data_IF_884985111121
#
_entry.id   IF_884985111121
#
_cell.length_a   1.000
_cell.length_b   1.000
_cell.length_c   1.000
_cell.angle_alpha   90.00
_cell.angle_beta   90.00
_cell.angle_gamma   90.00
#
_symmetry.space_group_name_H-M   'P 1'
#
loop_
_entity.id
_entity.type
_entity.pdbx_description
1 polymer ?
#
# COMPACT_ATOMS: atom_id res chain seq x y z
N UNK A 1 3.16 -5.90 17.88
CA UNK A 1 3.17 -5.63 16.75
C UNK A 1 4.23 -4.92 16.64
N UNK A 2 5.63 -4.84 15.82
CA UNK A 2 6.70 -4.12 15.44
C UNK A 2 6.06 -3.09 14.27
N UNK A 3 6.54 -2.09 14.61
CA UNK A 3 6.50 -1.10 13.35
C UNK A 3 7.87 0.15 13.15
N UNK A 4 8.06 -0.50 12.08
CA UNK A 4 9.10 1.63 11.51
C UNK A 4 8.42 2.83 11.24
N UNK A 5 9.12 3.44 11.86
CA UNK A 5 8.19 4.84 11.38
C UNK A 5 9.21 5.92 11.14
N UNK A 6 8.76 6.67 10.04
CA UNK A 6 9.73 7.83 9.88
C UNK A 6 8.18 9.12 9.30
N UNK A 7 8.82 10.07 10.57
CA UNK A 7 8.17 11.38 10.78
C UNK A 7 6.05 10.23 11.45
N UNK A 8 5.64 10.78 10.87
CA UNK A 8 3.95 10.17 11.67
C UNK A 8 3.60 8.95 10.70
N UNK A 9 4.53 9.00 9.31
CA UNK A 9 4.09 7.26 9.07
C UNK A 9 4.85 6.26 9.04
N UNK A 10 4.25 5.15 9.65
CA UNK A 10 4.29 3.85 10.10
C UNK A 10 4.19 2.44 9.41
N UNK A 11 5.25 1.42 9.34
CA UNK A 11 5.48 0.75 8.76
C UNK A 11 5.18 -0.56 9.16
N UNK A 12 4.44 -1.50 9.15
CA UNK A 12 4.79 -2.85 9.97
C UNK A 12 5.64 -3.90 9.14
N UNK A 13 6.04 -4.21 10.02
CA UNK A 13 7.16 -5.10 9.38
C UNK A 13 6.93 -6.92 9.79
N UNK A 14 5.81 -6.65 9.98
CA UNK A 14 5.55 -8.55 9.69
C UNK A 14 4.74 -8.45 8.29
N UNK A 15 4.46 -7.77 7.80
CA UNK A 15 3.90 -7.63 6.33
C UNK A 15 4.93 -7.89 5.04
N UNK A 16 4.52 -8.32 3.93
CA UNK A 16 5.08 -8.33 3.32
C UNK A 16 4.73 -6.95 1.96
N UNK A 17 5.84 -5.94 0.83
CA UNK A 17 6.09 -5.00 0.24
C UNK A 17 5.78 -5.53 -1.29
N UNK A 18 5.21 -5.21 -1.90
CA UNK A 18 5.83 -4.46 -3.51
C UNK A 18 6.34 -3.62 -4.06
N UNK A 19 7.36 -3.41 -4.41
CA UNK A 19 8.85 -2.32 -4.59
C UNK A 19 8.58 -2.39 -6.48
N UNK A 20 8.52 -3.83 -6.82
CA UNK A 20 8.53 -4.00 -8.55
C UNK A 20 7.85 -3.13 -8.79
N UNK A 21 7.59 -1.93 -9.93
CA UNK A 21 7.30 -0.83 -10.56
C UNK A 21 6.87 0.21 -9.88
N UNK A 22 7.13 0.34 -8.23
CA UNK A 22 6.62 1.29 -7.58
C UNK A 22 5.51 0.78 -7.02
N UNK A 23 4.93 -0.88 -7.17
CA UNK A 23 3.82 -1.15 -6.56
C UNK A 23 3.25 -0.79 -5.47
N UNK A 24 4.05 -0.15 -4.27
CA UNK A 24 3.81 0.37 -2.71
C UNK A 24 2.50 -0.48 -2.30
N UNK A 25 2.02 -1.96 -1.91
CA UNK A 25 0.95 -2.48 -2.19
C UNK A 25 1.70 -3.60 -1.14
N UNK A 26 1.20 -3.36 0.21
CA UNK A 26 1.36 -4.26 1.26
C UNK A 26 0.16 -5.50 0.95
N UNK A 27 1.11 -6.21 1.45
CA UNK A 27 0.05 -7.43 1.41
C UNK A 27 0.83 -8.44 2.86
N UNK A 28 -0.81 -8.79 3.66
CA UNK A 28 -1.56 -9.45 5.13
C UNK A 28 -1.75 -10.86 4.76
N UNK A 29 -1.42 -12.05 5.29
CA UNK A 29 -1.83 -13.39 5.24
C UNK A 29 -2.76 -13.32 6.24
N UNK A 30 -3.97 -13.74 5.93
CA UNK A 30 -5.22 -14.59 7.35
C UNK A 30 -5.50 -15.24 7.65
N UNK A 31 -5.81 -15.94 8.49
CA UNK A 31 -5.87 -17.07 9.17
C UNK A 31 -6.73 -18.41 8.07
N UNK A 32 -7.32 -17.86 7.04
CA UNK A 32 -8.03 -18.76 5.95
C UNK A 32 -7.39 -19.39 4.99
N UNK A 33 -5.72 -18.21 4.54
CA UNK A 33 -4.94 -18.58 3.53
C UNK A 33 -5.18 -17.38 2.58
N UNK A 34 -6.05 -16.85 2.53
CA UNK A 34 -5.94 -16.12 1.75
C UNK A 34 -5.22 -14.39 1.86
N UNK A 35 -5.10 -13.39 1.37
CA UNK A 35 -4.10 -12.39 1.99
C UNK A 35 -5.33 -11.32 1.38
N UNK A 36 -4.64 -10.03 2.12
CA UNK A 36 -5.33 -8.88 2.00
C UNK A 36 -4.37 -7.89 1.34
N UNK A 37 -4.82 -6.96 0.71
CA UNK A 37 -3.54 -5.95 -0.09
C UNK A 37 -4.41 -4.90 -0.17
N UNK A 38 -3.50 -3.53 0.12
CA UNK A 38 -3.27 -2.55 0.25
C UNK A 38 -2.21 -1.69 -0.19
N UNK A 39 -2.52 -0.27 0.04
CA UNK A 39 -1.19 0.68 -0.43
C UNK A 39 -0.76 1.12 1.35
N UNK A 40 0.24 0.77 0.80
CA UNK A 40 1.73 1.50 1.84
C UNK A 40 1.30 2.95 2.53
N UNK A 41 1.39 3.37 3.73
CA UNK A 41 1.24 4.72 3.91
C UNK A 41 1.81 5.67 2.78
N UNK A 42 3.32 5.49 2.18
CA UNK A 42 3.88 6.30 1.22
C UNK A 42 3.17 6.59 -0.41
N UNK A 43 2.71 5.15 -0.68
CA UNK A 43 1.77 4.70 -1.33
C UNK A 43 0.23 5.52 -1.32
N UNK A 44 0.00 5.95 -0.36
CA UNK A 44 -1.51 6.66 0.08
C UNK A 44 -1.34 8.37 -0.06
N UNK A 45 -0.09 8.85 -0.20
CA UNK A 45 0.25 10.25 -0.02
C UNK A 45 0.03 10.73 -1.24
N UNK A 46 -0.23 10.20 -2.36
CA UNK A 46 -0.70 11.27 -3.63
C UNK A 46 -2.47 11.29 -3.18
N UNK A 47 -3.12 10.51 -2.27
CA UNK A 47 -4.19 10.39 -2.23
C UNK A 47 -4.64 11.20 -0.73
N UNK A 48 -3.51 11.76 -0.45
CA UNK A 48 -3.67 12.82 1.17
C UNK A 48 -3.55 13.81 0.91
N UNK A 49 -3.10 14.52 -0.55
CA UNK A 49 -3.38 15.73 -1.24
C UNK A 49 -4.67 16.36 -1.11
N UNK A 50 -5.81 15.57 -0.71
CA UNK A 50 -7.28 16.25 -0.22
C UNK A 50 -7.15 16.54 1.39
N UNK A 51 -7.16 17.90 1.51
CA UNK A 51 -6.86 18.49 2.59
C UNK A 51 -8.80 18.57 3.19
N UNK A 52 -8.98 18.70 4.37
CA UNK A 52 -10.40 18.19 4.73
C UNK A 52 -11.09 19.93 4.53
N UNK A 53 -10.18 20.92 4.45
CA UNK A 53 -10.89 22.11 3.79
C UNK A 53 -10.95 22.26 2.38
N UNK A 54 -10.51 21.27 0.92
CA UNK A 54 -10.44 20.78 0.00
C UNK A 54 -9.66 19.83 -0.55
N UNK A 55 -10.71 18.53 -0.75
CA UNK A 55 -10.78 17.31 -1.07
C UNK A 55 -10.63 17.85 -2.37
N UNK A 56 -9.44 17.26 -3.32
CA UNK A 56 -9.22 17.25 -4.46
C UNK A 56 -9.80 15.85 -4.80
N UNK A 57 -10.24 15.60 -6.24
CA UNK A 57 -10.69 14.63 -6.27
C UNK A 57 -9.76 13.44 -6.64
N UNK A 58 -9.68 12.12 -6.59
CA UNK A 58 -9.45 11.35 -6.70
C UNK A 58 -10.49 9.77 -6.91
N UNK A 59 -9.95 9.15 -8.14
CA UNK A 59 -10.46 7.94 -8.36
C UNK A 59 -9.55 6.74 -7.94
N UNK A 60 -10.57 5.81 -7.30
CA UNK A 60 -9.51 4.37 -7.71
C UNK A 60 -10.66 3.10 -8.35
N UNK A 61 -10.47 2.94 -9.27
CA UNK A 61 -11.10 1.50 -10.00
C UNK A 61 -10.36 0.05 -9.39
N UNK A 62 -11.16 -0.17 -8.63
CA UNK A 62 -10.62 -1.58 -8.65
C UNK A 62 -11.93 -2.76 -8.86
N UNK A 63 -11.10 -3.65 -9.55
CA UNK A 63 -11.58 -5.33 -10.36
C UNK A 63 -12.72 -5.99 -9.31
N UNK A 64 -13.58 -5.92 -9.42
CA UNK A 64 -14.74 -7.01 -8.68
C UNK A 64 -14.23 -8.48 -8.05
N UNK A 65 -15.00 -8.65 -7.33
CA UNK A 65 -14.81 -10.51 -6.87
C UNK A 65 -15.05 -10.88 -8.05
N UNK A 66 -14.12 -12.25 -8.20
CA UNK A 66 -14.41 -13.14 -8.93
C UNK A 66 -13.48 -13.18 -9.91
N UNK A 67 -13.07 -11.93 -10.14
CA UNK A 67 -11.68 -11.46 -11.23
C UNK A 67 -10.58 -12.02 -10.74
N UNK A 68 -9.99 -12.80 -11.96
CA UNK A 68 -7.97 -13.29 -11.52
C UNK A 68 -7.19 -12.38 -11.89
N UNK A 69 -6.16 -12.12 -11.42
CA UNK A 69 -5.19 -11.10 -11.19
C UNK A 69 -3.64 -12.00 -11.57
N UNK A 70 -2.75 -11.56 -12.27
CA UNK A 70 -1.36 -12.09 -12.22
C UNK A 70 -0.26 -11.28 -11.94
N UNK A 71 0.44 -11.94 -10.94
CA UNK A 71 1.70 -10.87 -10.42
C UNK A 71 2.41 -10.04 -11.00
N UNK A 72 2.58 -8.53 -10.81
CA UNK A 72 3.37 -7.39 -11.09
C UNK A 72 2.61 -7.05 -12.67
N UNK A 73 1.02 -7.57 -13.13
CA UNK A 73 0.37 -7.21 -14.06
C UNK A 73 -0.88 -6.12 -13.53
N UNK A 74 -1.22 -5.11 -14.28
CA UNK A 74 -2.19 -4.06 -14.13
C UNK A 74 -3.25 -5.02 -13.61
N UNK A 75 -4.10 -4.31 -12.35
CA UNK A 75 -4.97 -4.66 -11.66
C UNK A 75 -6.50 -3.62 -11.42
N UNK A 76 -5.76 -2.39 -11.55
CA UNK A 76 -6.45 -1.34 -11.05
C UNK A 76 -5.79 0.22 -11.43
N UNK A 77 -6.68 0.97 -11.67
CA UNK A 77 -6.44 2.53 -11.59
C UNK A 77 -6.00 3.16 -10.29
N UNK A 78 -5.20 4.28 -9.70
CA UNK A 78 -5.18 5.64 -9.45
C UNK A 78 -5.16 6.36 -10.21
N UNK A 79 -6.36 7.65 -9.97
CA UNK A 79 -6.39 9.12 -10.69
C UNK A 79 -6.55 9.81 -9.59
N UNK A 80 -5.88 11.25 -9.74
CA UNK A 80 -5.80 12.15 -8.63
C UNK A 80 -5.37 13.13 -9.59
N UNK A 81 -5.26 14.43 -9.42
CA UNK A 81 -4.94 15.68 -10.06
C UNK A 81 -3.25 15.60 -9.92
N UNK A 82 -2.35 14.87 -9.11
CA UNK A 82 -1.33 14.85 -9.41
C UNK A 82 -0.63 13.48 -9.98
N UNK A 83 -1.16 12.34 -10.23
CA UNK A 83 -1.29 11.29 -10.61
C UNK A 83 -1.94 10.15 -11.61
N UNK A 84 -1.96 9.34 -12.63
CA UNK A 84 -2.57 9.16 -13.03
C UNK A 84 -1.51 7.65 -13.36
N UNK A 85 -2.23 6.24 -13.26
CA UNK A 85 -1.22 5.15 -12.70
C UNK A 85 -2.16 3.81 -12.48
N UNK A 86 -1.57 2.53 -12.91
CA UNK A 86 -2.35 1.55 -12.68
C UNK A 86 -1.57 1.03 -11.27
N UNK A 87 -2.28 0.33 -10.39
CA UNK A 87 -2.08 -0.49 -9.26
C UNK A 87 -1.91 -2.26 -9.79
N UNK A 88 -0.16 -2.31 -9.60
CA UNK A 88 0.17 -3.86 -9.88
C UNK A 88 -0.19 -4.53 -8.75
N UNK A 89 -0.40 -5.94 -9.04
CA UNK A 89 -1.22 -7.08 -8.67
C UNK A 89 0.31 -7.54 -7.75
N UNK A 90 0.36 -7.69 -6.69
CA UNK A 90 1.82 -8.52 -5.66
C UNK A 90 1.66 -9.76 -5.45
N UNK A 91 0.34 -10.83 -6.01
CA UNK A 91 0.66 -12.25 -6.19
C UNK A 91 -0.44 -12.35 -7.36
N UNK A 92 -0.35 -13.55 -7.88
CA UNK A 92 -1.42 -13.80 -8.81
C UNK A 92 -2.16 -15.03 -8.12
N UNK A 93 -4.19 -14.56 -8.18
CA UNK A 93 -4.64 -15.15 -7.40
C UNK A 93 -6.24 -14.61 -8.06
N UNK A 94 -7.37 -15.19 -7.03
CA UNK A 94 -8.99 -14.24 -7.52
C UNK A 94 -9.24 -13.95 -6.40
N UNK A 95 -9.94 -12.73 -6.91
CA UNK A 95 -10.74 -11.39 -5.91
C UNK A 95 -11.50 -12.23 -5.12
N UNK A 96 -11.54 -12.23 -3.64
CA UNK A 96 -12.68 -12.59 -2.99
C UNK A 96 -13.71 -11.60 -2.60
N UNK A 97 -13.13 -10.41 -2.19
CA UNK A 97 -13.48 -9.56 -1.86
C UNK A 97 -12.77 -7.96 -2.14
N UNK A 98 -13.76 -7.19 -2.01
CA UNK A 98 -13.09 -5.51 -2.22
C UNK A 98 -13.75 -5.24 -0.90
N UNK A 99 -12.79 -3.64 -1.03
CA UNK A 99 -13.23 -3.14 0.32
C UNK A 99 -14.34 -2.03 0.27
N UNK A 100 -15.72 -1.81 0.62
CA UNK A 100 -16.60 -1.37 0.28
C UNK A 100 -16.46 0.20 1.02
N UNK A 101 -15.89 -0.43 2.26
CA UNK A 101 -15.11 1.45 3.18
C UNK A 101 -14.41 2.20 2.72
N UNK A 102 -13.64 1.70 1.09
CA UNK A 102 -12.85 2.39 0.84
C UNK A 102 -13.32 4.11 0.24
N UNK A 103 -14.35 4.01 -0.20
CA UNK A 103 -15.74 4.98 -0.80
C UNK A 103 -15.64 5.74 0.12
N UNK A 104 -16.58 4.69 1.43
CA UNK A 104 -17.19 5.39 2.92
C UNK A 104 -16.70 6.55 3.64
N UNK A 105 -14.96 6.52 3.65
CA UNK A 105 -14.57 7.17 5.09
C UNK A 105 -13.14 7.87 4.17
N UNK A 106 -12.65 8.42 3.17
CA UNK A 106 -11.53 8.53 2.35
C UNK A 106 -10.38 9.09 3.30
N UNK A 107 -10.58 9.81 4.29
CA UNK A 107 -8.99 10.82 5.42
C UNK A 107 -9.26 9.75 6.39
N UNK A 108 -9.93 8.65 6.78
CA UNK A 108 -9.77 8.17 7.73
C UNK A 108 -8.91 6.51 7.25
N UNK A 109 -9.68 6.43 6.25
CA UNK A 109 -8.65 4.95 5.41
C UNK A 109 -7.46 5.28 4.93
N UNK A 110 -6.92 6.22 4.60
CA UNK A 110 -5.88 6.59 4.05
C UNK A 110 -4.72 6.67 5.24
N UNK A 111 -4.59 7.59 6.55
CA UNK A 111 -4.38 7.05 8.07
C UNK A 111 -4.26 5.93 8.28
N UNK A 112 -5.07 5.29 8.41
CA UNK A 112 -4.93 3.66 8.60
C UNK A 112 -5.25 2.66 7.29
N UNK A 113 -3.64 2.74 6.91
CA UNK A 113 -4.03 2.03 5.47
C UNK A 113 -3.53 0.60 5.80
N UNK A 114 -2.88 -0.01 6.67
CA UNK A 114 -3.25 -1.67 7.22
C UNK A 114 -4.14 -1.85 7.76
N UNK A 115 -5.10 -1.37 8.48
CA UNK A 115 -6.33 -1.43 8.95
C UNK A 115 -7.59 -1.45 8.26
N UNK A 116 -8.49 -0.44 8.10
CA UNK A 116 -9.21 -0.39 7.12
C UNK A 116 -9.31 0.34 6.30
N UNK A 117 -7.67 0.89 5.72
CA UNK A 117 -7.68 1.27 4.30
C UNK A 117 -6.85 0.17 3.41
N UNK A 118 -7.35 -0.94 3.49
CA UNK A 118 -7.23 -2.30 2.44
C UNK A 118 -8.62 -2.11 1.33
N UNK A 119 -7.66 -2.93 0.10
CA UNK A 119 -8.27 -2.72 -1.15
C UNK A 119 -9.13 -3.94 -1.58
N UNK A 120 -8.75 -4.96 -1.69
CA UNK A 120 -9.16 -6.36 -1.63
C UNK A 120 -8.33 -7.54 -0.84
N UNK A 121 -9.25 -8.33 -1.22
CA UNK A 121 -8.81 -9.77 -0.51
C UNK A 121 -8.43 -10.98 -1.82
N UNK A 122 -7.28 -11.56 -1.37
CA UNK A 122 -6.90 -12.30 -2.82
C UNK A 122 -7.32 -13.68 -2.02
N UNK A 123 -7.19 -14.27 -3.03
CA UNK A 123 -7.06 -16.24 -2.77
C UNK A 123 -5.82 -16.30 -3.60
N UNK A 124 -4.80 -16.59 -3.13
CA UNK A 124 -3.57 -16.56 -3.85
C UNK A 124 -3.11 -17.83 -4.74
N UNK A 125 -2.78 -18.06 -5.87
CA UNK A 125 -2.91 -19.60 -6.32
C UNK A 125 -1.31 -20.04 -6.54
N UNK A 126 -0.63 -19.53 -5.90
CA UNK A 126 1.07 -19.78 -5.40
C UNK A 126 1.44 -19.02 -4.55
N UNK A 127 0.69 -18.84 -3.23
CA UNK A 127 1.79 -17.52 -2.23
C UNK A 127 2.54 -17.79 -1.63
N UNK A 128 3.14 -19.63 -1.64
CA UNK A 128 4.25 -19.73 -0.57
C UNK A 128 5.81 -19.34 -1.86
N UNK A 129 5.49 -19.02 -2.90
CA UNK A 129 6.34 -19.09 -4.15
C UNK A 129 6.73 -17.47 -4.38
N UNK A 130 5.74 -17.06 -4.74
CA UNK A 130 5.61 -15.72 -5.32
C UNK A 130 5.64 -14.65 -4.01
N UNK A 131 5.54 -15.19 -2.76
CA UNK A 131 5.61 -13.98 -1.68
C UNK A 131 6.66 -13.63 -1.59
N UNK A 132 8.21 -14.61 -1.88
CA UNK A 132 9.32 -14.58 -1.84
C UNK A 132 9.59 -13.34 -2.97
N UNK A 133 8.90 -13.42 -4.08
CA UNK A 133 9.53 -11.74 -4.84
C UNK A 133 8.96 -10.46 -3.93
N UNK A 134 8.41 -10.48 -2.91
CA UNK A 134 8.09 -9.37 -2.02
C UNK A 134 9.50 -9.25 -0.85
N UNK A 135 9.18 -7.43 -0.60
CA UNK A 135 10.54 -7.61 0.16
C UNK A 135 9.14 -7.36 1.62
N UNK A 136 10.58 -8.42 2.35
CA UNK A 136 10.13 -8.07 3.75
C UNK A 136 9.62 -6.94 4.39
N UNK A 137 9.37 -6.37 5.68
CA UNK A 137 9.22 -5.21 6.66
C UNK A 137 10.23 -4.36 6.48
N UNK A 138 11.50 -5.20 7.13
CA UNK A 138 12.89 -4.67 7.08
C UNK A 138 13.59 -4.36 5.92
N UNK A 139 12.85 -4.86 4.75
CA UNK A 139 13.72 -4.68 3.37
C UNK A 139 13.12 -3.34 2.69
N UNK A 140 11.59 -3.67 3.30
CA UNK A 140 10.63 -2.79 2.42
C UNK A 140 11.25 -1.07 3.19
N UNK A 141 11.17 -0.99 4.35
CA UNK A 141 11.37 0.51 5.39
C UNK A 141 12.77 1.04 4.50
N UNK A 142 13.60 -0.20 4.20
CA UNK A 142 14.96 0.35 3.98
C UNK A 142 14.36 1.09 2.10
N UNK A 143 13.85 0.27 1.20
CA UNK A 143 13.02 0.79 0.12
C UNK A 143 12.29 2.42 -0.17
N UNK A 144 11.22 1.76 0.68
CA UNK A 144 10.34 3.20 0.93
C UNK A 144 11.21 4.51 1.39
N UNK A 145 12.17 4.49 2.43
CA UNK A 145 13.26 5.78 2.38
C UNK A 145 14.09 6.46 1.45
N UNK A 146 14.17 5.58 0.56
CA UNK A 146 15.03 5.79 -0.38
C UNK A 146 13.47 6.67 -1.79
N UNK A 147 13.06 5.77 -1.69
CA UNK A 147 11.66 6.51 -3.16
C UNK A 147 11.15 7.60 -2.24
N UNK A 148 10.72 7.98 -0.58
CA UNK A 148 10.54 8.88 -0.03
C UNK A 148 11.84 9.89 -0.60
N UNK A 149 13.10 9.89 -0.73
CA UNK A 149 13.89 10.91 -0.78
C UNK A 149 13.94 11.63 -1.90
N UNK A 150 13.87 10.33 -3.29
CA UNK A 150 14.06 10.13 -4.78
C UNK A 150 12.50 11.18 -5.25
N UNK A 151 11.33 11.12 -4.76
CA UNK A 151 10.20 11.34 -5.32
C UNK A 151 9.02 12.20 -4.31
N UNK A 152 9.59 12.41 -3.32
CA UNK A 152 8.59 13.27 -2.43
C UNK A 152 8.83 15.06 -2.84
N UNK A 153 7.58 15.14 -3.12
CA UNK A 153 7.61 16.37 -2.82
C UNK A 153 7.61 17.63 -1.34
N UNK A 154 7.75 16.83 -0.29
CA UNK A 154 7.59 17.38 0.99
C UNK A 154 8.97 17.35 1.54
N UNK A 155 9.67 18.48 1.48
CA UNK A 155 10.96 18.82 2.03
C UNK A 155 11.25 18.28 3.28
N UNK A 156 9.84 18.31 4.59
CA UNK A 156 9.92 18.22 5.76
C UNK A 156 10.45 16.38 5.61
N UNK A 157 9.44 15.49 4.80
CA UNK A 157 9.46 14.39 5.06
C UNK A 157 11.23 13.66 4.51
N UNK A 158 11.21 14.42 3.19
CA UNK A 158 12.38 14.34 2.90
C UNK A 158 13.57 14.40 3.95
N UNK A 159 13.75 15.49 4.55
CA UNK A 159 14.63 15.24 5.77
C UNK A 159 14.98 14.34 6.56
N UNK A 160 13.78 14.27 7.33
CA UNK A 160 13.08 12.83 8.50
C UNK A 160 13.65 11.64 8.01
N UNK A 161 13.54 11.42 6.51
CA UNK A 161 13.63 9.95 5.98
C UNK A 161 15.14 9.79 5.66
N UNK A 162 15.99 10.97 5.41
CA UNK A 162 16.91 10.81 5.49
C UNK A 162 17.96 10.66 6.91
N UNK A 163 17.27 11.28 7.78
CA UNK A 163 17.55 10.98 8.98
C UNK A 163 17.94 9.34 9.77
N UNK A 164 16.75 8.41 8.90
CA UNK A 164 16.35 7.25 8.89
C UNK A 164 14.84 6.74 9.62
N UNK A 165 14.62 5.95 10.27
CA UNK A 165 14.08 5.57 10.61
C UNK A 165 14.06 4.98 12.34
N UNK A 166 12.57 4.80 13.10
CA UNK A 166 12.67 3.95 14.57
C UNK A 166 11.74 2.94 14.46
N UNK A 167 12.19 2.21 15.10
CA UNK A 167 11.60 0.67 15.15
C UNK A 167 10.96 0.60 17.00
N UNK A 168 9.49 0.38 16.72
CA UNK A 168 8.51 0.78 18.02
C UNK A 168 7.56 -0.58 18.26
N UNK A 169 7.06 -1.16 19.74
CA UNK A 169 6.72 -1.93 19.81
C UNK A 169 5.35 -1.74 20.11
N UNK A 170 3.96 -1.96 19.38
CA UNK A 170 2.75 -1.94 19.48
C UNK A 170 2.11 -3.38 20.20
#
# INVERSE_FOLDING_TARGET
MKVARVGEMFFPLDLYYSHNKRGHNWVKRLDDGNVRIGLDYFGAIPMMVTTISHPLPYVIELPPAGTHLKQDQPYGLLETVKYIGPFYAPLTGTIVEVNPDRISSPPHNIRNPYTDGWFLVLKPDNYDDEIKNLLTGEEAIKWIIKDIIEYSEDEELINQAKQGYTIEEQ
#
